data_IF_952936359394
#
_entry.id   IF_952936359394
#
_cell.length_a   1.000
_cell.length_b   1.000
_cell.length_c   1.000
_cell.angle_alpha   90.00
_cell.angle_beta   90.00
_cell.angle_gamma   90.00
#
_symmetry.space_group_name_H-M   'P 1'
#
loop_
_entity.id
_entity.type
_entity.pdbx_description
1 polymer ?
#
# COMPACT_ATOMS: atom_id res chain seq x y z
N UNK A 1 -12.85 4.28 -18.24
CA UNK A 1 -13.84 3.68 -19.64
C UNK A 1 -14.15 1.95 -19.15
N UNK A 2 -14.91 1.62 -18.54
CA UNK A 2 -15.03 -0.17 -18.02
C UNK A 2 -15.85 -0.79 -19.36
N UNK A 3 -15.40 -1.95 -19.95
CA UNK A 3 -16.26 -2.83 -20.80
C UNK A 3 -16.73 -3.72 -20.21
N UNK A 4 -17.86 -4.47 -20.41
CA UNK A 4 -18.48 -5.15 -20.12
C UNK A 4 -17.80 -6.86 -19.70
N UNK A 5 -18.52 -7.74 -19.64
CA UNK A 5 -17.77 -9.06 -18.87
C UNK A 5 -18.45 -9.80 -20.02
N UNK A 6 -17.12 -10.87 -20.99
CA UNK A 6 -17.16 -11.43 -21.17
C UNK A 6 -16.43 -12.24 -22.06
N UNK A 7 -14.80 -11.74 -22.28
CA UNK A 7 -13.85 -12.36 -22.82
C UNK A 7 -12.86 -12.49 -21.51
N UNK A 8 -12.20 -13.88 -22.30
CA UNK A 8 -11.04 -14.76 -21.41
C UNK A 8 -10.02 -14.00 -21.06
N UNK A 9 -9.53 -13.95 -19.72
CA UNK A 9 -7.90 -12.78 -19.93
C UNK A 9 -7.30 -13.67 -21.14
N UNK A 10 -6.28 -12.63 -21.49
CA UNK A 10 -5.53 -12.83 -22.96
C UNK A 10 -3.79 -13.60 -22.39
N UNK A 11 -3.54 -14.38 -22.82
CA UNK A 11 -2.56 -15.08 -22.60
C UNK A 11 -1.25 -14.36 -22.03
N UNK A 12 -1.58 -12.83 -22.03
CA UNK A 12 -0.37 -12.01 -21.26
C UNK A 12 -0.56 -12.44 -19.67
N UNK A 13 -1.92 -12.19 -19.02
CA UNK A 13 -2.09 -12.04 -18.07
C UNK A 13 -2.40 -13.26 -16.94
N UNK A 14 -2.50 -14.45 -17.99
CA UNK A 14 -1.98 -15.74 -17.44
C UNK A 14 -0.74 -16.29 -16.97
N UNK A 15 0.28 -15.39 -18.10
CA UNK A 15 1.55 -15.99 -17.72
C UNK A 15 2.14 -15.44 -16.37
N UNK A 16 1.55 -14.08 -16.16
CA UNK A 16 1.65 -13.24 -14.93
C UNK A 16 1.30 -13.82 -13.37
N UNK A 17 0.46 -14.52 -13.57
CA UNK A 17 0.20 -15.53 -12.60
C UNK A 17 0.63 -17.05 -12.19
N UNK A 18 1.02 -17.86 -13.23
CA UNK A 18 1.70 -19.06 -13.24
C UNK A 18 3.48 -18.77 -12.84
N UNK A 19 4.01 -17.87 -12.86
CA UNK A 19 5.33 -17.30 -12.27
C UNK A 19 5.14 -17.23 -10.79
N UNK A 20 4.74 -16.57 -10.20
CA UNK A 20 3.66 -16.40 -9.06
C UNK A 20 4.09 -18.23 -8.30
N UNK A 21 3.56 -18.69 -8.73
CA UNK A 21 3.53 -20.26 -7.88
C UNK A 21 3.94 -21.31 -8.24
N UNK A 22 4.86 -21.13 -9.12
CA UNK A 22 6.41 -22.01 -9.53
C UNK A 22 7.38 -21.86 -8.84
N UNK A 23 8.07 -21.01 -8.39
CA UNK A 23 9.14 -20.81 -7.54
C UNK A 23 9.01 -20.94 -6.43
N UNK A 24 7.84 -20.92 -5.92
CA UNK A 24 7.88 -21.70 -3.95
C UNK A 24 7.37 -22.71 -4.06
N UNK A 25 8.08 -24.06 -4.70
CA UNK A 25 7.81 -25.13 -4.90
C UNK A 25 9.02 -25.87 -5.30
N UNK A 26 10.25 -25.01 -5.51
CA UNK A 26 11.52 -25.94 -5.08
C UNK A 26 12.39 -25.53 -3.86
N UNK A 27 11.90 -25.04 -3.12
CA UNK A 27 12.80 -24.16 -2.12
C UNK A 27 12.40 -25.58 -0.68
N UNK A 28 11.62 -26.38 -0.68
CA UNK A 28 11.11 -27.27 0.13
C UNK A 28 11.23 -28.92 0.03
N UNK A 29 12.25 -29.17 -0.76
CA UNK A 29 12.39 -30.74 -1.35
C UNK A 29 13.85 -31.26 -0.80
N UNK A 30 14.21 -30.58 -0.04
CA UNK A 30 15.97 -30.76 -0.09
C UNK A 30 16.19 -30.71 1.45
N UNK A 31 15.32 -30.96 2.41
CA UNK A 31 15.58 -31.06 3.98
C UNK A 31 17.48 -31.39 4.09
N UNK A 32 17.82 -30.65 4.58
CA UNK A 32 18.92 -30.47 5.32
C UNK A 32 19.80 -29.13 5.84
N UNK A 33 19.33 -28.31 6.38
CA UNK A 33 19.88 -27.60 7.14
C UNK A 33 19.20 -27.31 9.15
N UNK A 34 19.81 -27.45 9.70
CA UNK A 34 19.03 -27.66 11.06
C UNK A 34 18.31 -25.94 11.53
N UNK A 35 17.43 -25.97 12.73
CA UNK A 35 17.43 -24.78 13.61
C UNK A 35 18.69 -24.27 14.37
N UNK A 36 19.13 -23.13 13.45
CA UNK A 36 20.13 -22.08 14.19
C UNK A 36 19.75 -21.08 13.91
N UNK A 37 19.70 -20.47 14.89
CA UNK A 37 19.50 -18.75 15.39
C UNK A 37 20.37 -18.35 14.13
N UNK A 38 19.20 -17.24 13.14
CA UNK A 38 19.77 -16.57 12.05
C UNK A 38 20.45 -15.37 12.98
N UNK A 39 21.98 -15.68 13.15
CA UNK A 39 23.12 -14.89 13.56
C UNK A 39 23.11 -14.06 12.89
N UNK A 40 22.43 -12.79 12.85
CA UNK A 40 23.19 -11.36 12.48
C UNK A 40 24.47 -11.60 11.61
N UNK A 41 24.32 -12.32 10.33
CA UNK A 41 26.23 -12.62 9.70
C UNK A 41 25.61 -12.67 7.93
N UNK A 42 24.39 -12.00 7.69
CA UNK A 42 24.08 -11.87 7.10
C UNK A 42 24.50 -10.03 6.77
N UNK A 43 24.24 -9.65 7.77
CA UNK A 43 24.55 -7.85 7.61
C UNK A 43 26.59 -7.75 8.14
N UNK A 44 27.07 -8.65 8.19
CA UNK A 44 27.84 -8.33 8.58
C UNK A 44 29.31 -9.11 7.92
N UNK A 45 29.12 -9.66 6.37
CA UNK A 45 29.81 -10.37 5.50
C UNK A 45 29.57 -10.12 4.57
N UNK A 46 30.21 -8.86 3.96
CA UNK A 46 29.75 -7.83 2.77
C UNK A 46 30.28 -8.72 1.72
N UNK A 47 31.07 -9.50 1.97
CA UNK A 47 32.37 -10.15 0.50
C UNK A 47 31.71 -11.45 0.31
N UNK A 48 30.79 -11.87 1.23
CA UNK A 48 30.27 -13.19 0.86
C UNK A 48 31.24 -14.57 1.16
N UNK A 49 32.20 -14.28 1.75
CA UNK A 49 33.47 -15.03 2.07
C UNK A 49 33.23 -16.29 3.58
N UNK A 50 32.73 -15.91 4.16
CA UNK A 50 31.89 -16.68 5.51
C UNK A 50 32.68 -16.03 6.63
N UNK A 51 33.27 -14.56 6.66
CA UNK A 51 34.36 -14.40 7.70
C UNK A 51 33.20 -12.80 7.90
N UNK A 52 33.10 -12.85 9.13
CA UNK A 52 33.03 -11.41 9.43
C UNK A 52 33.63 -9.97 9.37
N UNK A 53 32.98 -9.06 9.45
CA UNK A 53 33.99 -7.42 8.40
C UNK A 53 34.69 -6.93 9.64
N UNK A 54 34.48 -7.00 10.67
CA UNK A 54 35.54 -6.67 11.86
C UNK A 54 36.93 -7.76 11.83
N UNK A 55 36.89 -9.19 11.32
CA UNK A 55 37.51 -9.83 11.19
C UNK A 55 38.58 -9.67 9.73
N UNK A 56 37.46 -9.14 9.28
CA UNK A 56 37.97 -9.09 7.45
C UNK A 56 39.12 -7.76 7.81
N UNK A 57 38.94 -7.07 8.16
CA UNK A 57 39.16 -5.20 8.54
C UNK A 57 40.95 -6.09 9.06
N UNK A 58 40.65 -7.00 9.98
CA UNK A 58 41.90 -7.67 11.34
C UNK A 58 42.80 -8.08 10.19
N UNK A 59 42.53 -8.76 9.41
CA UNK A 59 43.24 -10.10 8.90
C UNK A 59 43.47 -9.61 7.32
N UNK A 60 43.43 -8.73 6.99
CA UNK A 60 43.56 -7.98 5.45
C UNK A 60 42.94 -8.51 3.99
N UNK A 61 41.90 -9.48 4.49
CA UNK A 61 41.02 -9.89 3.41
C UNK A 61 39.84 -9.36 2.59
N UNK A 62 40.05 -7.87 2.94
CA UNK A 62 39.00 -6.98 2.63
C UNK A 62 39.65 -5.27 3.31
N UNK A 63 40.15 -4.54 2.28
CA UNK A 63 40.78 -3.35 2.73
C UNK A 63 39.72 -2.47 3.26
N UNK A 64 40.11 -1.50 4.29
CA UNK A 64 39.16 -0.01 4.23
C UNK A 64 40.42 1.14 4.31
N UNK A 65 39.96 1.80 2.79
CA UNK A 65 41.14 3.03 2.83
C UNK A 65 40.50 4.03 3.03
N UNK A 66 39.77 4.27 4.04
CA UNK A 66 39.38 5.62 4.41
C UNK A 66 39.37 5.31 6.17
N UNK A 67 39.16 4.37 6.49
CA UNK A 67 39.65 4.24 7.57
C UNK A 67 38.10 4.45 8.63
N UNK A 68 37.08 4.17 8.03
CA UNK A 68 35.98 4.28 8.64
C UNK A 68 35.28 2.90 9.82
N UNK A 69 35.80 1.89 9.19
CA UNK A 69 35.71 0.62 9.93
C UNK A 69 34.26 0.01 8.91
N UNK A 70 34.84 0.31 7.78
CA UNK A 70 34.00 -0.52 6.56
C UNK A 70 34.65 -1.14 5.60
N UNK A 71 34.70 -2.58 4.94
CA UNK A 71 35.26 -2.94 4.11
C UNK A 71 35.24 -1.74 2.63
N UNK A 72 36.39 -1.53 1.99
CA UNK A 72 36.11 -1.37 0.24
C UNK A 72 35.30 -1.90 -0.31
N UNK A 73 35.30 -3.43 -0.16
CA UNK A 73 34.23 -4.54 -0.72
C UNK A 73 32.91 -4.35 -0.12
N UNK A 74 32.52 -4.39 0.45
CA UNK A 74 31.34 -3.58 1.32
C UNK A 74 30.51 -2.12 0.50
N UNK A 75 31.31 -1.23 0.34
CA UNK A 75 31.10 -0.32 -0.31
C UNK A 75 31.31 -1.00 -1.92
N UNK A 76 29.87 -1.34 -2.24
CA UNK A 76 29.23 -2.04 -3.40
C UNK A 76 29.54 -0.68 -4.77
N UNK A 77 30.58 -0.92 -5.54
CA UNK A 77 30.99 0.20 -6.15
C UNK A 77 29.97 0.90 -7.04
N UNK A 78 29.39 2.09 -6.43
CA UNK A 78 28.35 2.71 -7.36
C UNK A 78 29.53 4.23 -6.88
N UNK A 79 30.30 3.58 -8.04
CA UNK A 79 31.48 4.54 -8.76
C UNK A 79 30.33 6.07 -9.37
N UNK A 80 29.36 6.51 -8.89
CA UNK A 80 28.78 7.56 -9.16
C UNK A 80 29.01 9.08 -8.24
N UNK A 81 29.72 9.68 -8.79
CA UNK A 81 30.07 11.23 -8.53
C UNK A 81 29.23 12.02 -7.52
N UNK A 82 27.59 11.75 -8.30
CA UNK A 82 26.72 11.85 -7.68
C UNK A 82 26.12 11.18 -6.01
N UNK A 83 26.16 11.91 -4.92
CA UNK A 83 25.59 11.64 -3.70
C UNK A 83 24.90 12.56 -3.04
N UNK A 84 23.47 12.24 -2.98
CA UNK A 84 22.23 13.91 -3.29
C UNK A 84 22.35 13.83 -1.72
N UNK A 85 22.47 13.00 -0.75
CA UNK A 85 22.19 13.09 0.31
C UNK A 85 23.14 13.13 1.53
N UNK A 86 24.41 13.17 0.85
CA UNK A 86 26.33 12.43 1.43
C UNK A 86 25.77 11.42 2.24
N UNK A 87 25.42 10.17 2.48
CA UNK A 87 25.68 9.39 3.60
C UNK A 87 26.48 8.35 3.05
N UNK A 88 26.88 8.27 1.99
CA UNK A 88 27.94 7.02 1.73
C UNK A 88 27.49 6.56 0.34
N UNK A 89 26.75 6.18 -0.28
CA UNK A 89 26.11 5.71 -1.13
C UNK A 89 26.00 6.66 -2.22
N UNK A 90 26.22 6.15 -3.05
CA UNK A 90 26.00 6.96 -4.45
C UNK A 90 24.52 6.69 -5.20
N UNK A 91 23.71 7.76 -5.51
CA UNK A 91 22.28 7.94 -6.12
C UNK A 91 22.14 6.77 -6.84
N UNK A 92 23.32 6.49 -8.16
CA UNK A 92 22.26 5.15 -9.14
C UNK A 92 22.41 4.01 -8.34
N UNK A 93 22.79 3.88 -7.12
CA UNK A 93 22.79 2.48 -6.05
C UNK A 93 21.82 2.24 -4.84
N UNK A 94 21.49 3.92 -4.23
CA UNK A 94 21.38 4.62 -3.08
C UNK A 94 19.43 3.68 -3.55
N UNK A 95 18.96 2.92 -2.72
CA UNK A 95 17.11 3.22 -2.17
C UNK A 95 16.22 4.04 -1.42
N UNK A 96 17.40 4.93 -1.47
CA UNK A 96 16.59 6.10 -0.72
C UNK A 96 17.92 7.90 -1.09
N UNK A 97 17.63 8.21 -2.65
CA UNK A 97 18.56 9.09 -3.24
C UNK A 97 18.50 10.11 -2.45
N UNK A 98 17.64 10.52 -1.60
CA UNK A 98 17.46 12.15 -0.95
C UNK A 98 17.46 11.67 0.68
N UNK A 99 17.77 10.74 1.23
CA UNK A 99 17.36 10.63 2.39
C UNK A 99 18.42 9.77 3.16
N UNK A 100 19.40 10.60 3.74
CA UNK A 100 20.64 9.24 4.28
C UNK A 100 20.28 8.14 5.05
N UNK A 101 20.69 7.18 4.67
CA UNK A 101 20.27 5.40 4.97
C UNK A 101 21.76 4.45 4.52
N UNK A 102 22.71 5.05 4.94
CA UNK A 102 24.03 4.12 4.69
C UNK A 102 23.71 2.70 4.79
N UNK A 103 22.92 2.06 5.63
CA UNK A 103 22.71 1.05 5.68
C UNK A 103 22.23 0.70 4.37
N UNK A 104 21.34 0.69 3.71
CA UNK A 104 21.37 0.95 2.77
C UNK A 104 19.48 -0.48 2.76
N UNK A 105 19.12 -0.37 4.32
CA UNK A 105 17.56 -1.40 4.89
C UNK A 105 16.78 -1.26 4.22
N UNK A 106 16.21 -2.39 3.42
CA UNK A 106 14.66 -2.84 2.89
C UNK A 106 14.10 -3.82 3.40
N UNK A 107 13.28 -3.60 4.04
CA UNK A 107 12.40 -4.74 4.84
C UNK A 107 11.67 -5.53 4.03
N UNK A 108 10.91 -5.25 3.21
CA UNK A 108 9.93 -5.32 2.35
C UNK A 108 10.11 -5.80 0.97
N UNK A 109 11.41 -5.47 0.39
CA UNK A 109 12.10 -5.79 -0.84
C UNK A 109 11.53 -5.30 -2.14
N UNK A 110 11.06 -4.10 -1.87
CA UNK A 110 10.44 -3.48 -3.27
C UNK A 110 11.17 -2.25 -3.57
N UNK A 111 12.61 -2.08 -3.16
CA UNK A 111 13.64 -1.34 -4.16
C UNK A 111 13.49 -0.10 -3.59
N UNK A 112 12.59 0.22 -2.16
CA UNK A 112 12.93 1.91 -1.53
C UNK A 112 13.02 1.80 0.24
N UNK A 113 14.11 2.02 0.26
CA UNK A 113 15.09 1.99 1.48
C UNK A 113 13.94 2.69 2.67
N UNK A 114 14.17 1.62 3.86
CA UNK A 114 13.37 1.69 5.04
C UNK A 114 12.82 3.34 5.54
N UNK A 115 13.85 4.27 5.24
CA UNK A 115 14.18 5.49 5.61
C UNK A 115 13.28 6.45 5.39
N UNK A 116 12.86 6.18 3.85
CA UNK A 116 12.15 7.39 2.44
C UNK A 116 10.79 6.54 2.16
N UNK A 117 10.57 4.87 3.02
CA UNK A 117 9.21 3.67 2.28
C UNK A 117 8.54 4.95 3.44
N UNK A 118 7.20 5.07 2.49
CA UNK A 118 6.00 5.26 3.01
C UNK A 118 5.13 4.18 4.05
N UNK A 119 5.40 2.48 3.17
CA UNK A 119 5.36 1.51 3.57
C UNK A 119 6.00 0.46 4.21
N UNK A 120 7.38 0.75 5.52
CA UNK A 120 8.45 -0.21 5.65
C UNK A 120 8.07 -1.58 5.67
N UNK A 121 7.12 -2.29 5.53
CA UNK A 121 6.68 -3.63 6.02
C UNK A 121 5.77 -4.38 4.75
N UNK A 122 5.43 -3.57 3.77
CA UNK A 122 4.22 -3.49 2.56
C UNK A 122 4.68 -3.03 1.43
N UNK A 123 5.02 -4.01 0.50
CA UNK A 123 5.81 -3.72 -0.60
C UNK A 123 5.24 -2.66 -1.67
N UNK A 124 5.65 -1.53 -2.15
CA UNK A 124 5.16 -0.50 -2.84
C UNK A 124 5.93 0.58 -3.65
N UNK A 125 6.72 0.09 -4.52
CA UNK A 125 7.42 0.66 -4.80
C UNK A 125 7.71 2.26 -5.62
N UNK A 126 6.49 2.55 -5.75
CA UNK A 126 6.13 4.04 -6.30
C UNK A 126 5.16 5.05 -5.40
N UNK A 127 5.34 4.57 -3.83
CA UNK A 127 4.94 5.76 -2.90
C UNK A 127 4.21 6.10 -2.93
N UNK A 128 3.16 5.86 -3.44
CA UNK A 128 1.47 6.71 -3.19
C UNK A 128 1.36 6.69 -2.04
N UNK A 129 0.80 7.69 -1.54
CA UNK A 129 0.25 8.64 -0.09
C UNK A 129 -0.61 10.09 -0.91
N UNK A 130 -1.93 9.65 -1.17
CA UNK A 130 -2.71 10.24 -2.16
C UNK A 130 -3.12 11.63 -0.79
N UNK A 131 -3.60 11.31 0.68
CA UNK A 131 -3.54 12.26 1.31
C UNK A 131 -2.63 13.16 1.99
N UNK A 132 -1.61 12.71 2.05
CA UNK A 132 0.00 13.27 2.39
C UNK A 132 -0.05 13.09 3.65
N UNK A 133 -0.60 12.18 4.73
CA UNK A 133 -0.66 12.42 6.03
C UNK A 133 1.16 11.29 6.79
N UNK A 134 1.65 10.94 5.82
CA UNK A 134 2.86 10.24 5.82
C UNK A 134 3.01 9.15 5.83
N UNK A 135 1.66 7.91 5.93
CA UNK A 135 1.25 6.77 5.58
C UNK A 135 1.36 6.28 4.13
N UNK A 136 2.00 5.50 3.14
CA UNK A 136 1.25 5.16 2.22
C UNK A 136 -0.06 4.72 1.95
N UNK A 137 -0.50 5.17 0.32
CA UNK A 137 -1.74 3.94 0.23
C UNK A 137 -1.82 2.57 0.69
N UNK A 138 -0.73 1.67 0.49
CA UNK A 138 -0.85 0.18 0.61
C UNK A 138 -0.21 -0.07 2.17
N UNK A 139 -0.32 0.72 3.01
CA UNK A 139 0.10 0.12 4.69
C UNK A 139 -0.93 1.32 5.22
N UNK A 140 -1.22 2.05 4.78
CA UNK A 140 -2.18 3.04 5.39
C UNK A 140 -3.55 2.56 6.05
N UNK A 141 -4.16 2.24 6.94
CA UNK A 141 -5.54 1.75 7.59
C UNK A 141 -6.19 2.91 8.49
N UNK A 142 -5.56 3.94 8.44
CA UNK A 142 -6.24 5.13 9.41
C UNK A 142 -6.70 6.17 8.89
N UNK A 143 -6.54 6.43 7.43
CA UNK A 143 -6.95 7.43 6.93
C UNK A 143 -8.95 7.82 6.45
N UNK A 144 -9.33 6.44 6.39
CA UNK A 144 -10.65 6.53 6.27
C UNK A 144 -10.98 6.64 4.82
N UNK A 145 -9.91 6.95 4.29
CA UNK A 145 -10.85 6.30 2.63
C UNK A 145 -10.52 4.51 2.71
N UNK A 146 -11.59 4.49 2.30
CA UNK A 146 -12.43 2.88 2.11
C UNK A 146 -12.28 2.46 0.87
N UNK A 147 -11.62 2.00 0.15
CA UNK A 147 -12.34 0.85 -0.95
C UNK A 147 -13.09 -0.01 -0.86
N UNK A 148 -14.16 0.13 -1.81
CA UNK A 148 -15.69 -0.42 -2.16
C UNK A 148 -15.17 -1.45 -2.84
N UNK A 149 -15.64 -2.32 -2.79
CA UNK A 149 -15.64 -3.92 -3.06
C UNK A 149 -17.04 -4.40 -3.13
N UNK A 150 -17.51 -5.11 -4.29
CA UNK A 150 -18.60 -5.86 -4.17
C UNK A 150 -18.77 -7.00 -4.27
N UNK A 151 -19.33 -8.14 -4.48
CA UNK A 151 -19.70 -9.58 -4.48
C UNK A 151 -19.96 -9.81 -5.77
N UNK A 152 -20.05 -10.94 -6.27
CA UNK A 152 -20.07 -11.44 -7.77
C UNK A 152 -21.60 -10.76 -7.95
N UNK A 153 -22.84 -10.94 -7.75
CA UNK A 153 -24.28 -10.47 -7.56
C UNK A 153 -23.85 -9.37 -7.42
N UNK A 154 -23.30 -8.24 -7.25
CA UNK A 154 -23.56 -6.87 -6.71
C UNK A 154 -24.27 -6.28 -5.69
N UNK A 155 -24.41 -7.33 -4.57
CA UNK A 155 -25.66 -6.61 -3.56
C UNK A 155 -25.34 -6.56 -2.37
N UNK A 156 -23.74 -7.00 -2.33
CA UNK A 156 -23.32 -6.33 -0.90
C UNK A 156 -22.03 -6.02 -0.98
N UNK A 157 -22.41 -4.90 -1.07
CA UNK A 157 -20.73 -3.90 -0.97
C UNK A 157 -20.17 -3.80 0.64
N UNK A 158 -18.73 -4.19 0.60
CA UNK A 158 -17.69 -4.45 1.38
C UNK A 158 -16.85 -2.95 1.47
N UNK A 159 -16.26 -2.76 2.39
CA UNK A 159 -15.17 -1.83 2.82
C UNK A 159 -13.95 -2.09 3.80
N UNK A 160 -12.97 -1.99 3.26
CA UNK A 160 -11.73 -2.20 4.04
C UNK A 160 -11.76 -1.80 5.53
N UNK A 161 -11.39 -2.67 5.95
CA UNK A 161 -11.63 -2.28 8.02
C UNK A 161 -10.27 -1.14 8.05
N UNK A 162 -10.26 -0.05 8.81
CA UNK A 162 -9.39 0.54 8.72
C UNK A 162 -9.64 0.18 10.94
N UNK A 163 -8.14 0.30 11.29
CA UNK A 163 -7.76 -0.20 12.36
C UNK A 163 -7.80 0.75 13.53
N UNK A 164 -8.11 1.91 13.22
CA UNK A 164 -8.72 3.24 14.44
C UNK A 164 -10.06 3.16 14.18
N UNK A 165 -11.12 2.71 13.33
CA UNK A 165 -12.66 2.52 13.39
C UNK A 165 -13.19 0.93 13.57
N UNK A 166 -14.06 1.57 14.44
CA UNK A 166 -15.11 0.13 15.20
C UNK A 166 -16.34 -0.01 14.16
N UNK A 167 -16.72 1.53 13.52
CA UNK A 167 -18.26 1.50 12.89
C UNK A 167 -18.38 2.32 11.57
N UNK A 168 -18.72 2.29 10.79
CA UNK A 168 -19.04 2.80 9.72
C UNK A 168 -20.46 3.36 8.63
N UNK A 169 -20.83 4.08 7.72
CA UNK A 169 -21.59 4.77 7.14
C UNK A 169 -21.20 4.51 5.81
N UNK A 170 -22.39 4.18 5.47
CA UNK A 170 -22.38 3.53 3.69
C UNK A 170 -23.85 4.68 3.10
N UNK A 171 -23.37 5.51 2.13
CA UNK A 171 -24.32 5.94 1.22
C UNK A 171 -24.22 5.90 -0.18
N UNK A 172 -25.75 5.77 -0.50
CA UNK A 172 -25.57 5.31 -2.31
C UNK A 172 -26.63 6.51 -2.70
N UNK A 173 -26.83 6.69 -3.71
CA UNK A 173 -27.05 7.69 -4.33
C UNK A 173 -27.38 7.71 -6.12
N UNK A 174 -27.94 8.34 -6.54
CA UNK A 174 -28.06 8.44 -8.37
C UNK A 174 -27.37 9.09 -8.44
N UNK A 175 -26.00 8.91 -9.40
CA UNK A 175 -24.89 9.58 -10.13
C UNK A 175 -25.08 10.70 -10.92
N UNK A 176 -26.51 10.19 -11.54
CA UNK A 176 -26.51 11.66 -13.02
C UNK A 176 -27.12 12.61 -11.70
N UNK A 177 -27.81 13.13 -10.73
CA UNK A 177 -27.85 13.74 -9.91
C UNK A 177 -26.28 14.64 -9.26
N UNK A 178 -25.44 13.63 -8.98
CA UNK A 178 -23.84 14.15 -8.95
C UNK A 178 -23.69 15.02 -10.08
N UNK A 179 -23.97 14.13 -10.90
CA UNK A 179 -23.23 14.90 -12.36
C UNK A 179 -23.87 16.22 -12.15
N UNK A 180 -24.95 16.58 -12.15
CA UNK A 180 -25.72 17.72 -12.40
C UNK A 180 -25.31 18.68 -11.34
N UNK A 181 -25.31 18.38 -10.12
CA UNK A 181 -25.49 19.29 -8.92
C UNK A 181 -24.21 19.22 -8.07
N UNK A 182 -23.22 18.06 -8.10
CA UNK A 182 -22.51 18.36 -7.33
C UNK A 182 -22.68 17.24 -6.12
N UNK A 183 -23.38 17.25 -5.67
CA UNK A 183 -24.60 16.74 -4.49
C UNK A 183 -23.65 14.99 -3.94
N UNK A 184 -22.61 14.82 -3.31
CA UNK A 184 -21.92 13.53 -2.54
C UNK A 184 -23.38 13.07 -1.66
N UNK A 185 -24.19 13.43 -1.30
CA UNK A 185 -24.84 13.10 -0.27
C UNK A 185 -26.42 13.24 -0.37
N UNK A 186 -27.04 12.64 -1.46
CA UNK A 186 -28.40 12.36 -1.00
C UNK A 186 -29.56 12.28 -0.41
N UNK A 187 -30.26 12.71 0.26
CA UNK A 187 -31.14 12.76 1.21
C UNK A 187 -31.53 11.30 0.99
N UNK A 188 -31.98 10.35 2.08
CA UNK A 188 -32.78 9.17 1.79
C UNK A 188 -34.21 9.07 1.35
N UNK A 189 -34.38 8.12 0.61
CA UNK A 189 -35.52 8.04 0.01
C UNK A 189 -35.96 9.29 -0.99
N UNK A 190 -35.02 10.52 -1.38
CA UNK A 190 -35.36 11.47 -2.51
C UNK A 190 -35.50 11.41 -3.65
N UNK A 191 -34.93 10.04 -4.09
CA UNK A 191 -35.34 9.01 -4.81
C UNK A 191 -34.70 7.45 -4.99
N UNK A 192 -35.35 6.61 -5.75
CA UNK A 192 -34.97 5.57 -5.30
C UNK A 192 -33.55 4.59 -5.49
N UNK A 193 -32.79 5.89 -5.72
CA UNK A 193 -30.97 5.20 -5.78
C UNK A 193 -30.69 5.98 -4.46
N UNK A 194 -31.19 7.05 -3.65
CA UNK A 194 -30.67 7.39 -2.88
C UNK A 194 -31.27 6.91 -1.12
N UNK A 195 -29.84 6.48 -0.53
CA UNK A 195 -30.01 5.93 0.59
C UNK A 195 -29.19 6.01 1.78
N UNK A 196 -29.06 5.75 2.85
CA UNK A 196 -27.84 5.96 3.73
C UNK A 196 -27.90 4.58 4.64
N UNK A 197 -26.83 3.79 5.21
CA UNK A 197 -26.80 2.72 5.97
C UNK A 197 -26.06 3.31 7.55
N UNK A 198 -26.45 3.50 8.37
CA UNK A 198 -25.58 4.20 9.53
C UNK A 198 -25.01 2.70 10.65
N UNK A 199 -23.89 3.21 11.41
CA UNK A 199 -23.52 2.61 12.66
C UNK A 199 -23.33 0.78 11.78
N UNK A 200 -22.67 0.93 10.83
CA UNK A 200 -22.57 -0.15 10.37
C UNK A 200 -21.15 -1.26 11.11
N UNK A 201 -21.33 -2.17 11.03
CA UNK A 201 -20.36 -3.36 11.85
C UNK A 201 -20.46 -4.76 12.17
N UNK A 202 -20.01 -5.74 11.27
CA UNK A 202 -18.93 -5.91 10.40
C UNK A 202 -18.76 -4.74 8.81
N UNK A 203 -18.01 -4.18 8.09
CA UNK A 203 -17.82 -3.43 7.60
C UNK A 203 -18.15 -3.51 5.98
N UNK A 204 -20.09 -4.29 5.90
CA UNK A 204 -20.54 -4.69 4.99
C UNK A 204 -22.15 -4.49 5.29
N UNK A 205 -22.31 -4.57 4.15
CA UNK A 205 -24.06 -4.48 4.44
C UNK A 205 -24.56 -5.31 3.09
N UNK A 206 -25.98 -5.71 3.07
CA UNK A 206 -26.69 -6.26 2.24
C UNK A 206 -27.53 -4.87 1.76
N UNK A 207 -27.15 -4.71 -0.18
CA UNK A 207 -27.91 -3.58 -0.64
C UNK A 207 -28.30 -4.28 -1.69
N UNK A 208 -29.56 -4.99 -1.99
CA UNK A 208 -30.44 -5.56 -2.84
C UNK A 208 -30.82 -5.00 -3.79
N UNK A 209 -30.63 -3.59 -4.22
CA UNK A 209 -30.87 -2.36 -5.40
C UNK A 209 -29.85 -3.02 -6.41
N UNK A 210 -30.95 -3.28 -7.72
CA UNK A 210 -30.12 -2.99 -9.02
C UNK A 210 -30.92 -2.00 -9.51
N UNK A 211 -30.24 -1.26 -9.97
CA UNK A 211 -30.70 0.23 -10.71
C UNK A 211 -31.21 -0.16 -11.91
N UNK A 212 -32.50 0.60 -12.40
CA UNK A 212 -32.92 0.48 -13.35
C UNK A 212 -32.21 0.59 -14.73
N UNK A 213 -32.56 0.22 -15.42
CA UNK A 213 -31.76 0.35 -16.99
C UNK A 213 -31.66 1.73 -17.59
N UNK A 214 -30.07 1.91 -17.29
CA UNK A 214 -29.89 3.25 -18.27
C UNK A 214 -29.71 4.27 -16.63
N UNK A 215 -29.83 3.77 -15.68
CA UNK A 215 -29.68 4.47 -13.85
C UNK A 215 -27.95 3.73 -13.47
N UNK A 216 -27.58 5.16 -12.66
CA UNK A 216 -26.32 4.09 -12.23
C UNK A 216 -25.81 4.93 -10.37
N UNK A 217 -25.91 3.56 -9.62
CA UNK A 217 -25.64 3.74 -8.51
C UNK A 217 -24.39 4.69 -8.14
N UNK A 218 -24.18 5.70 -7.07
CA UNK A 218 -22.55 5.54 -6.68
C UNK A 218 -22.85 4.86 -4.65
N UNK A 219 -21.94 4.61 -4.66
CA UNK A 219 -21.58 4.44 -2.72
C UNK A 219 -20.38 5.60 -2.50
N UNK A 220 -20.33 5.76 -1.24
CA UNK A 220 -19.65 6.44 -0.48
C UNK A 220 -19.40 5.74 1.07
N UNK A 221 -18.35 5.03 1.46
CA UNK A 221 -18.22 4.79 2.53
C UNK A 221 -17.47 6.23 3.35
N UNK A 222 -17.89 5.51 4.55
CA UNK A 222 -17.31 7.03 6.06
C UNK A 222 -16.64 5.97 7.22
N UNK A 223 -15.93 5.90 7.53
CA UNK A 223 -15.47 5.85 9.01
C UNK A 223 -15.95 6.39 10.25
N UNK A 224 -16.50 6.02 11.48
CA UNK A 224 -16.93 6.14 12.60
C UNK A 224 -15.49 6.77 13.64
N UNK A 225 -15.23 7.66 13.79
CA UNK A 225 -14.23 7.91 14.98
C UNK A 225 -14.79 7.23 16.55
N UNK A 226 -13.60 6.44 17.30
CA UNK A 226 -14.22 6.08 18.75
C UNK A 226 -15.24 7.09 19.46
N UNK A 227 -15.23 8.58 19.07
CA UNK A 227 -16.02 9.40 19.71
C UNK A 227 -17.07 9.56 18.95
N UNK A 228 -17.96 8.57 18.25
CA UNK A 228 -18.71 9.00 17.06
C UNK A 228 -18.53 9.77 16.09
N UNK A 229 -17.71 10.52 15.63
CA UNK A 229 -17.15 11.79 14.57
C UNK A 229 -17.10 10.93 13.49
N UNK A 230 -18.40 11.56 12.09
CA UNK A 230 -18.07 10.94 11.30
C UNK A 230 -16.67 11.40 10.30
N UNK A 231 -15.84 11.09 9.69
CA UNK A 231 -14.90 11.44 8.52
C UNK A 231 -15.44 12.13 7.52
N UNK A 232 -14.30 13.28 6.92
CA UNK A 232 -14.76 13.72 5.93
C UNK A 232 -15.35 12.21 4.46
N UNK A 233 -15.79 13.12 3.64
CA UNK A 233 -16.07 11.67 2.34
C UNK A 233 -15.41 11.91 1.12
N UNK A 234 -13.83 12.60 1.63
CA UNK A 234 -12.62 12.83 1.00
C UNK A 234 -12.68 14.55 0.14
N UNK A 235 -11.82 14.48 -0.75
CA UNK A 235 -11.82 15.63 -1.19
C UNK A 235 -12.41 15.27 -2.89
N UNK A 236 -13.10 16.26 -3.40
CA UNK A 236 -13.24 16.79 -4.55
C UNK A 236 -12.13 16.82 -6.21
N UNK A 237 -12.63 16.37 -6.99
CA UNK A 237 -11.39 16.74 -8.14
C UNK A 237 -10.23 17.83 -8.19
N UNK A 238 -10.88 19.11 -7.30
CA UNK A 238 -10.33 20.48 -7.15
C UNK A 238 -9.45 20.58 -5.68
N UNK A 239 -9.97 19.10 -5.13
CA UNK A 239 -9.36 18.86 -3.54
C UNK A 239 -9.63 19.74 -2.38
N UNK A 240 -10.77 20.13 -2.72
CA UNK A 240 -11.96 20.69 -1.62
C UNK A 240 -12.95 18.99 -0.66
N UNK A 241 -12.68 19.46 0.60
CA UNK A 241 -13.76 18.14 1.05
C UNK A 241 -15.39 18.64 0.38
N UNK A 242 -15.62 17.26 0.18
CA UNK A 242 -17.08 17.33 -0.44
C UNK A 242 -17.90 17.72 0.95
N UNK A 243 -18.75 17.71 0.47
CA UNK A 243 -19.85 18.65 1.43
C UNK A 243 -20.64 17.48 1.41
N UNK A 244 -21.21 17.61 2.94
CA UNK A 244 -22.04 15.93 4.06
C UNK A 244 -23.24 16.67 4.03
N UNK A 245 -24.36 17.19 3.50
CA UNK A 245 -25.72 17.46 3.91
C UNK A 245 -26.70 16.58 4.95
N UNK A 246 -26.15 15.32 4.45
CA UNK A 246 -27.48 14.49 4.61
C UNK A 246 -26.55 13.06 5.71
N UNK A 247 -25.52 13.60 6.22
CA UNK A 247 -25.23 12.56 7.05
C UNK A 247 -26.56 11.39 8.20
N UNK A 248 -25.33 10.78 8.48
CA UNK A 248 -26.59 9.54 9.51
C UNK A 248 -25.97 10.81 11.22
N UNK A 249 -27.12 10.70 11.97
CA UNK A 249 -27.18 10.65 13.21
C UNK A 249 -26.59 10.61 13.99
#
# INVERSE_FOLDING_TARGET
MLHLPGDAPDAAELNMAIDILEQHSLDWAGGTLGRGSMSNALFNDCNGNGVEDSQDLSSETSSDADGDGIPDDCRRLCTDPADGDSDGVGDSCDNCPLTANFDQRDADNDGVGDRCDNCPGTPNTYQQNRDADGYGDRCDTGDAMLDLFFNADKNRPRWQVERNFLSWNLYRGDLSVLKAGGDYLQAPGSNPLAAQFCSLSPPYTSDGVIPAAGSTAFYLATALAPNGLERLLGNDGDGFPRPAANRCP
#
